data_IF_204561983526
#
_entry.id   IF_204561983526
#
_cell.length_a   1.000
_cell.length_b   1.000
_cell.length_c   1.000
_cell.angle_alpha   90.00
_cell.angle_beta   90.00
_cell.angle_gamma   90.00
#
_symmetry.space_group_name_H-M   'P 1'
#
loop_
_entity.id
_entity.type
_entity.pdbx_description
1 polymer ?
#
# COMPACT_ATOMS: atom_id res chain seq x y z
N UNK A 1 -0.73 -43.81 39.64
CA UNK A 1 -1.86 -42.18 39.71
C UNK A 1 -1.29 -42.21 38.06
N UNK A 2 -2.02 -42.50 36.95
CA UNK A 2 -2.70 -41.64 36.32
C UNK A 2 -2.85 -40.64 36.33
N UNK A 3 -1.80 -39.67 35.72
CA UNK A 3 -1.64 -38.36 35.68
C UNK A 3 -2.87 -37.54 34.51
N UNK A 4 -3.39 -38.26 33.65
CA UNK A 4 -4.18 -38.55 32.75
C UNK A 4 -5.35 -37.74 32.39
N UNK A 5 -6.20 -36.86 33.25
CA UNK A 5 -7.19 -36.12 33.76
C UNK A 5 -6.86 -34.49 33.60
N UNK A 6 -5.88 -34.34 35.26
CA UNK A 6 -5.38 -33.03 35.48
C UNK A 6 -4.78 -32.15 34.40
N UNK A 7 -4.27 -33.14 33.38
CA UNK A 7 -2.87 -32.13 32.09
C UNK A 7 -4.38 -31.70 30.79
N UNK A 8 -5.44 -32.17 30.99
CA UNK A 8 -6.30 -31.95 29.71
C UNK A 8 -7.28 -30.48 30.99
N UNK A 9 -7.32 -30.24 32.11
CA UNK A 9 -8.19 -29.40 32.62
C UNK A 9 -7.19 -28.08 32.55
N UNK A 10 -6.16 -27.79 32.57
CA UNK A 10 -5.50 -26.22 32.84
C UNK A 10 -4.74 -25.95 31.25
N UNK A 11 -5.47 -26.53 30.41
CA UNK A 11 -4.86 -25.37 28.85
C UNK A 11 -5.85 -24.30 28.90
N UNK A 12 -7.49 -24.54 29.09
CA UNK A 12 -8.41 -23.71 28.72
C UNK A 12 -9.59 -23.83 29.16
N UNK A 13 -9.19 -22.66 31.01
CA UNK A 13 -10.50 -22.08 31.21
C UNK A 13 -10.34 -20.80 30.98
N UNK A 14 -11.71 -20.40 30.13
CA UNK A 14 -11.94 -19.12 29.42
C UNK A 14 -12.84 -18.82 30.84
N UNK A 15 -11.81 -18.24 31.86
CA UNK A 15 -12.79 -17.30 32.51
C UNK A 15 -13.20 -15.82 31.97
N UNK A 16 -14.44 -15.83 31.87
CA UNK A 16 -15.37 -14.56 32.23
C UNK A 16 -15.20 -12.90 33.24
N UNK A 17 -14.31 -13.28 33.53
CA UNK A 17 -13.85 -11.96 34.73
C UNK A 17 -12.28 -12.03 33.95
N UNK A 18 -12.06 -10.35 33.68
CA UNK A 18 -10.59 -9.33 33.76
C UNK A 18 -10.26 -9.86 34.79
N UNK A 19 -9.07 -10.08 34.94
CA UNK A 19 -8.36 -10.06 36.46
C UNK A 19 -6.93 -9.55 35.94
N UNK A 20 -6.28 -8.26 35.78
CA UNK A 20 -4.80 -8.03 36.05
C UNK A 20 -4.24 -8.74 37.15
N UNK A 21 -2.99 -9.19 36.64
CA UNK A 21 -1.80 -9.98 37.58
C UNK A 21 -1.02 -8.36 37.75
N UNK A 22 -1.27 -8.01 38.58
CA UNK A 22 0.09 -7.22 39.18
C UNK A 22 1.43 -7.65 39.32
N UNK A 23 2.50 -7.26 38.76
CA UNK A 23 3.71 -7.63 38.37
C UNK A 23 4.07 -8.60 37.81
N UNK A 24 5.20 -8.22 37.10
CA UNK A 24 5.93 -9.65 36.06
C UNK A 24 5.73 -9.12 34.70
N UNK A 25 6.45 -8.86 33.56
CA UNK A 25 6.55 -9.30 32.57
C UNK A 25 5.81 -10.30 32.12
N UNK A 26 3.79 -9.94 31.93
CA UNK A 26 2.91 -11.18 31.65
C UNK A 26 3.59 -11.60 29.84
N UNK A 27 3.66 -12.98 29.99
CA UNK A 27 3.57 -13.52 28.45
C UNK A 27 2.69 -13.80 28.65
N UNK A 28 2.04 -12.57 27.30
CA UNK A 28 0.81 -12.61 26.43
C UNK A 28 0.47 -14.32 26.10
N UNK A 29 -0.91 -14.69 26.42
CA UNK A 29 -1.82 -15.56 25.75
C UNK A 29 -2.07 -15.27 24.27
N UNK A 30 -1.95 -16.21 23.40
CA UNK A 30 -2.00 -16.26 22.23
C UNK A 30 -3.76 -15.58 21.75
N UNK A 31 -4.59 -16.43 22.64
CA UNK A 31 -5.93 -15.80 22.67
C UNK A 31 -6.12 -14.43 22.97
N UNK A 32 -5.19 -13.80 24.15
CA UNK A 32 -5.50 -12.33 23.97
C UNK A 32 -5.12 -11.58 22.62
N UNK A 33 -3.57 -12.19 22.11
CA UNK A 33 -3.31 -11.41 20.74
C UNK A 33 -3.88 -11.77 19.85
N UNK A 34 -5.23 -12.46 19.57
CA UNK A 34 -5.87 -12.91 18.80
C UNK A 34 -7.42 -12.16 18.75
N UNK A 35 -7.60 -12.25 20.02
CA UNK A 35 -8.61 -11.36 20.81
C UNK A 35 -8.23 -9.45 20.24
N UNK A 36 -6.91 -9.50 20.68
CA UNK A 36 -6.37 -7.96 20.70
C UNK A 36 -7.00 -7.59 18.76
N UNK A 37 -6.72 -8.19 18.05
CA UNK A 37 -6.45 -8.38 16.79
C UNK A 37 -7.70 -7.68 16.60
N UNK A 38 -8.59 -8.71 16.52
CA UNK A 38 -9.88 -8.75 16.04
C UNK A 38 -10.92 -8.16 16.97
N UNK A 39 -10.19 -7.26 18.39
CA UNK A 39 -10.78 -6.35 18.76
C UNK A 39 -10.57 -5.28 18.22
N UNK A 40 -9.16 -4.59 17.81
CA UNK A 40 -8.77 -3.90 17.25
C UNK A 40 -9.62 -3.64 15.68
N UNK A 41 -10.07 -4.89 15.21
CA UNK A 41 -10.95 -4.59 14.07
C UNK A 41 -12.07 -4.23 14.16
N UNK A 42 -12.76 -4.52 15.38
CA UNK A 42 -14.37 -4.83 16.23
C UNK A 42 -14.49 -3.49 16.42
N UNK A 43 -13.42 -2.71 17.00
CA UNK A 43 -13.59 -1.31 16.86
C UNK A 43 -13.64 -0.41 16.15
N UNK A 44 -13.19 -0.83 14.85
CA UNK A 44 -13.15 0.03 13.64
C UNK A 44 -14.84 0.15 13.22
N UNK A 45 -16.12 -0.36 13.59
CA UNK A 45 -17.46 -0.55 13.59
C UNK A 45 -17.88 -1.88 13.15
N UNK A 46 -18.09 -2.61 13.47
CA UNK A 46 -18.58 -3.75 13.47
C UNK A 46 -20.21 -4.29 12.96
N UNK A 47 -21.17 -3.46 13.04
CA UNK A 47 -22.28 -4.09 12.45
C UNK A 47 -22.57 -3.25 11.27
N UNK A 48 -23.30 -4.24 10.51
CA UNK A 48 -23.60 -3.90 8.94
C UNK A 48 -22.49 -4.00 7.59
N UNK A 49 -23.34 -4.27 6.38
CA UNK A 49 -22.47 -4.45 5.07
C UNK A 49 -20.88 -3.76 5.23
N UNK A 50 -20.63 -2.63 5.57
CA UNK A 50 -19.43 -2.15 5.96
C UNK A 50 -18.14 -3.12 5.83
N UNK A 51 -18.17 -4.63 6.68
CA UNK A 51 -17.24 -5.37 6.71
C UNK A 51 -16.81 -6.39 5.33
N UNK A 52 -17.65 -5.88 4.39
CA UNK A 52 -17.59 -6.57 2.87
C UNK A 52 -16.42 -6.17 2.64
N UNK A 53 -15.63 -7.51 2.11
CA UNK A 53 -13.95 -7.15 1.53
C UNK A 53 -13.26 -6.79 2.91
N UNK A 54 -13.46 -6.94 4.21
CA UNK A 54 -12.22 -7.04 5.55
C UNK A 54 -11.95 -8.19 5.12
N UNK A 55 -10.41 -8.86 5.68
CA UNK A 55 -10.05 -10.11 5.76
C UNK A 55 -9.60 -9.73 7.05
N UNK A 56 -10.40 -11.21 8.17
CA UNK A 56 -9.96 -11.25 9.23
C UNK A 56 -9.45 -12.40 9.73
N UNK A 57 -8.32 -12.49 10.61
CA UNK A 57 -7.80 -13.47 11.47
C UNK A 57 -8.82 -14.70 11.62
N UNK A 58 -8.67 -15.90 10.89
CA UNK A 58 -9.65 -16.86 11.88
C UNK A 58 -8.74 -17.84 12.46
N UNK A 59 -9.44 -18.67 13.79
CA UNK A 59 -8.89 -18.86 14.33
C UNK A 59 -9.05 -20.97 14.48
N UNK A 60 -8.53 -21.89 14.20
CA UNK A 60 -8.88 -23.28 14.33
C UNK A 60 -8.53 -23.74 15.44
N UNK A 61 -8.84 -24.30 16.13
CA UNK A 61 -8.55 -25.56 17.43
C UNK A 61 -8.72 -26.95 16.63
N UNK A 62 -6.93 -27.41 16.99
CA UNK A 62 -6.44 -28.93 16.96
C UNK A 62 -6.36 -29.06 18.43
N UNK A 63 -6.60 -30.68 18.84
CA UNK A 63 -6.38 -31.64 19.39
C UNK A 63 -4.73 -32.16 19.47
N UNK A 64 -3.84 -32.17 20.46
CA UNK A 64 -2.56 -32.72 19.82
C UNK A 64 -2.39 -33.25 21.24
N UNK A 65 -1.84 -34.48 21.14
CA UNK A 65 -1.33 -35.20 22.21
C UNK A 65 0.30 -34.77 22.63
N UNK A 66 0.29 -34.22 23.81
CA UNK A 66 1.10 -33.82 24.50
C UNK A 66 2.37 -34.43 24.99
N UNK A 67 2.60 -36.06 24.82
CA UNK A 67 3.04 -36.80 25.24
C UNK A 67 4.92 -37.15 24.54
N UNK A 68 4.67 -36.36 23.70
CA UNK A 68 6.42 -35.81 22.63
C UNK A 68 6.96 -34.79 22.74
N UNK A 69 6.43 -33.58 23.57
CA UNK A 69 7.04 -32.25 23.88
C UNK A 69 8.34 -32.21 23.80
N UNK A 70 9.03 -31.36 22.93
CA UNK A 70 10.72 -31.17 23.12
C UNK A 70 11.13 -30.86 24.26
N UNK A 71 12.18 -30.69 25.27
CA UNK A 71 12.45 -30.32 26.71
C UNK A 71 12.37 -28.88 26.34
N UNK A 72 12.83 -28.05 25.33
CA UNK A 72 12.60 -26.75 25.21
C UNK A 72 11.38 -25.92 25.58
N UNK A 73 9.98 -26.81 25.42
CA UNK A 73 8.87 -26.49 24.65
C UNK A 73 8.11 -26.59 25.65
N UNK A 74 7.92 -25.53 26.87
CA UNK A 74 6.95 -26.32 28.45
C UNK A 74 5.61 -25.57 27.96
N UNK A 75 5.34 -25.06 26.98
CA UNK A 75 3.74 -24.90 26.67
C UNK A 75 2.98 -25.00 25.08
N UNK A 76 1.65 -25.28 24.83
CA UNK A 76 1.02 -25.78 23.67
C UNK A 76 1.58 -23.92 22.84
N UNK A 77 2.35 -24.32 21.54
CA UNK A 77 2.52 -23.76 20.38
C UNK A 77 1.51 -23.78 19.59
N UNK A 78 1.28 -22.58 19.35
CA UNK A 78 0.43 -22.17 18.12
C UNK A 78 1.16 -22.25 16.43
N UNK A 79 0.16 -22.80 15.76
CA UNK A 79 1.29 -22.86 14.34
C UNK A 79 0.75 -21.31 13.53
N UNK A 80 1.47 -20.71 12.58
CA UNK A 80 1.14 -19.79 11.92
C UNK A 80 2.14 -19.62 10.72
N UNK A 81 1.80 -18.61 9.63
CA UNK A 81 2.75 -18.71 8.24
C UNK A 81 3.22 -17.22 8.80
N UNK A 82 4.56 -17.47 8.48
CA UNK A 82 5.40 -16.08 8.01
C UNK A 82 4.05 -14.56 7.77
N UNK A 83 3.88 -15.28 6.36
CA UNK A 83 2.94 -14.32 5.63
C UNK A 83 2.11 -13.53 6.42
N UNK A 84 0.83 -14.32 7.27
CA UNK A 84 -0.03 -13.98 8.49
C UNK A 84 0.88 -13.42 9.52
N UNK A 85 1.70 -13.69 9.93
CA UNK A 85 2.13 -12.61 10.71
C UNK A 85 2.75 -11.40 10.87
N UNK A 86 3.35 -11.38 9.43
CA UNK A 86 3.92 -10.10 8.82
C UNK A 86 2.33 -9.11 8.46
N UNK A 87 1.37 -9.71 8.48
CA UNK A 87 -0.12 -9.18 8.38
C UNK A 87 -0.59 -8.70 9.73
N UNK A 88 -0.45 -9.33 10.73
CA UNK A 88 -0.88 -9.43 12.22
C UNK A 88 -0.01 -7.76 12.99
N UNK A 89 1.27 -8.56 12.82
CA UNK A 89 2.04 -7.48 13.47
C UNK A 89 1.49 -5.95 12.93
N UNK A 90 1.54 -5.39 11.89
CA UNK A 90 1.09 -4.30 11.54
C UNK A 90 0.15 -4.20 11.27
N UNK A 91 -1.38 -4.59 11.40
CA UNK A 91 -2.73 -4.07 12.01
C UNK A 91 -2.96 -3.87 13.71
N UNK A 92 -1.77 -4.95 14.25
CA UNK A 92 -1.73 -3.92 16.07
C UNK A 92 -1.06 -2.82 15.91
N UNK A 93 -0.53 -2.07 14.85
CA UNK A 93 0.18 -0.84 15.45
C UNK A 93 2.05 -1.33 15.33
N UNK A 94 2.40 -2.54 15.14
CA UNK A 94 3.78 -2.81 14.94
C UNK A 94 4.45 -2.18 13.70
N UNK A 95 5.51 -2.02 13.73
CA UNK A 95 6.54 -2.07 12.65
C UNK A 95 7.50 -3.15 12.49
N UNK A 96 8.00 -3.43 12.03
CA UNK A 96 8.95 -4.74 11.17
C UNK A 96 10.35 -3.86 11.57
N UNK A 97 11.47 -4.39 12.18
CA UNK A 97 12.82 -4.07 12.24
C UNK A 97 13.82 -4.67 11.42
N UNK A 98 13.24 -6.05 11.64
CA UNK A 98 13.91 -6.83 11.08
C UNK A 98 12.89 -8.20 10.81
N UNK A 99 13.13 -8.40 9.36
CA UNK A 99 12.58 -9.30 8.89
C UNK A 99 12.66 -10.03 8.01
N UNK A 100 14.08 -11.38 8.40
CA UNK A 100 14.15 -12.26 7.88
C UNK A 100 13.99 -13.97 8.14
N UNK A 101 12.73 -14.11 7.66
CA UNK A 101 11.82 -15.46 8.24
C UNK A 101 13.08 -16.81 7.68
N UNK A 102 14.11 -16.96 6.60
CA UNK A 102 14.75 -17.38 6.55
C UNK A 102 16.36 -17.76 7.60
N UNK A 103 16.40 -16.75 7.79
CA UNK A 103 17.55 -17.00 8.94
C UNK A 103 16.90 -17.00 10.30
N UNK A 104 15.57 -17.05 10.39
CA UNK A 104 15.12 -17.40 11.76
C UNK A 104 15.13 -15.71 12.50
N UNK A 105 15.46 -14.58 11.48
CA UNK A 105 15.31 -13.04 12.54
C UNK A 105 14.01 -12.59 12.00
N UNK A 106 13.22 -11.84 13.48
CA UNK A 106 11.94 -11.52 12.74
C UNK A 106 11.55 -10.71 14.34
N UNK A 107 11.66 -9.58 14.12
CA UNK A 107 11.38 -8.56 15.32
C UNK A 107 10.32 -7.47 14.46
N UNK A 108 9.53 -6.86 15.62
CA UNK A 108 8.68 -6.14 15.23
C UNK A 108 8.18 -4.83 16.64
N UNK A 109 8.59 -4.07 17.02
CA UNK A 109 8.14 -3.19 18.10
C UNK A 109 6.99 -2.20 17.53
N UNK A 110 5.87 -1.59 18.42
CA UNK A 110 4.61 -0.76 18.03
C UNK A 110 4.09 -0.81 19.00
N UNK A 111 3.37 0.31 19.51
CA UNK A 111 1.96 0.02 20.26
C UNK A 111 1.72 -0.43 21.52
N UNK A 112 3.30 -0.43 21.97
CA UNK A 112 3.56 -1.24 23.13
C UNK A 112 3.79 -2.26 23.76
N UNK A 113 4.00 -3.01 21.90
CA UNK A 113 4.12 -5.01 21.72
C UNK A 113 5.02 -5.06 20.91
N UNK A 114 6.10 -6.16 21.01
CA UNK A 114 6.46 -6.78 20.50
C UNK A 114 6.46 -8.13 19.83
N UNK A 115 7.19 -8.56 19.15
CA UNK A 115 7.24 -9.55 18.84
C UNK A 115 8.58 -9.67 18.30
N UNK A 116 9.34 -11.15 18.66
CA UNK A 116 10.32 -11.76 18.23
C UNK A 116 10.65 -13.06 18.25
N UNK A 117 11.69 -13.16 16.92
CA UNK A 117 11.63 -14.48 17.00
C UNK A 117 12.88 -15.10 17.54
N UNK A 118 12.77 -16.69 18.05
CA UNK A 118 14.03 -17.08 18.26
C UNK A 118 13.74 -18.48 17.21
N UNK A 119 14.89 -18.68 17.38
CA UNK A 119 15.60 -20.77 16.98
C UNK A 119 15.30 -21.71 17.86
N UNK A 120 14.31 -22.63 17.72
CA UNK A 120 14.36 -23.92 18.92
C UNK A 120 14.85 -24.78 17.91
N UNK A 121 16.13 -25.55 18.06
CA UNK A 121 16.92 -26.44 17.89
C UNK A 121 15.34 -27.82 17.62
N UNK A 122 15.47 -28.70 16.46
CA UNK A 122 14.44 -29.40 16.03
C UNK A 122 13.26 -28.92 15.23
N UNK A 123 12.89 -28.02 16.09
CA UNK A 123 11.20 -27.16 16.27
C UNK A 123 11.31 -26.19 14.80
N UNK A 124 12.24 -25.14 15.06
CA UNK A 124 12.22 -24.64 13.98
C UNK A 124 12.42 -23.01 14.19
N UNK A 125 11.68 -22.10 13.89
CA UNK A 125 11.20 -20.44 14.22
C UNK A 125 10.22 -20.12 15.22
N UNK A 126 10.16 -20.03 16.48
CA UNK A 126 9.19 -19.76 17.15
C UNK A 126 9.10 -18.59 17.65
N UNK A 127 8.12 -17.82 17.29
CA UNK A 127 8.19 -16.14 17.48
C UNK A 127 7.38 -16.05 19.46
N UNK A 128 7.69 -15.37 19.98
CA UNK A 128 7.48 -14.58 21.47
C UNK A 128 6.47 -13.09 21.45
N UNK A 129 5.50 -13.15 21.63
CA UNK A 129 4.40 -11.65 21.65
C UNK A 129 4.60 -11.31 23.05
N UNK A 130 5.17 -10.04 23.39
CA UNK A 130 4.79 -9.45 24.36
C UNK A 130 4.07 -7.84 24.36
N UNK A 131 3.36 -7.78 25.59
CA UNK A 131 2.46 -6.52 25.22
C UNK A 131 2.79 -5.79 26.78
N UNK A 132 3.17 -4.55 27.21
CA UNK A 132 3.72 -4.10 28.31
C UNK A 132 2.44 -2.49 28.71
N UNK A 133 1.51 -2.32 27.26
CA UNK A 133 0.98 -1.07 27.58
C UNK A 133 -0.09 -1.47 26.66
N UNK A 134 -1.36 -0.39 27.46
CA UNK A 134 -3.59 -0.72 27.16
C UNK A 134 -3.27 0.58 26.50
N UNK A 135 -2.53 1.22 26.32
CA UNK A 135 -2.90 2.58 25.49
C UNK A 135 -3.38 2.51 23.77
N UNK A 136 -4.51 2.91 23.56
CA UNK A 136 -4.82 2.94 21.94
C UNK A 136 -4.32 2.93 20.94
N UNK A 137 -3.16 2.50 20.30
CA UNK A 137 -2.65 3.42 19.02
C UNK A 137 -3.51 4.13 18.47
N UNK A 138 -3.04 5.66 17.93
CA UNK A 138 -3.71 6.55 17.20
C UNK A 138 -3.41 5.52 15.71
N UNK A 139 -2.40 4.97 15.30
CA UNK A 139 -2.38 4.50 14.12
C UNK A 139 -3.32 2.68 14.00
N UNK A 140 -4.26 2.99 13.10
CA UNK A 140 -5.20 2.39 12.84
C UNK A 140 -5.48 2.02 10.97
N UNK A 141 -4.58 0.73 10.53
CA UNK A 141 -4.59 0.57 9.49
C UNK A 141 -6.17 0.21 9.03
N UNK A 142 -6.22 0.26 7.73
CA UNK A 142 -7.59 -0.87 7.39
C UNK A 142 -7.26 -2.02 6.80
N UNK A 143 -8.41 -3.13 7.34
CA UNK A 143 -7.70 -4.61 7.47
C UNK A 143 -8.83 -4.89 6.18
N UNK A 144 -8.31 -4.48 4.79
CA UNK A 144 -8.06 -5.21 3.71
C UNK A 144 -7.44 -5.48 3.40
N UNK A 145 -7.42 -6.57 1.95
CA UNK A 145 -6.44 -7.38 1.46
C UNK A 145 -5.10 -6.33 0.86
N UNK A 146 -5.92 -5.17 -0.07
CA UNK A 146 -4.90 -4.33 -0.56
C UNK A 146 -4.56 -3.12 0.47
N UNK A 147 -4.76 -3.33 1.33
CA UNK A 147 -3.70 -2.67 2.38
C UNK A 147 -3.06 -3.34 2.88
N UNK A 148 -3.15 -4.38 2.52
CA UNK A 148 -1.74 -5.52 3.69
C UNK A 148 -0.86 -5.49 2.26
N UNK A 149 -1.48 -5.68 1.13
CA UNK A 149 -0.80 -5.69 -0.27
C UNK A 149 0.66 -4.75 -0.23
N UNK A 150 -0.20 -3.34 0.16
CA UNK A 150 0.66 -2.31 0.30
C UNK A 150 2.23 -2.49 1.14
N UNK A 151 2.05 -3.08 2.32
CA UNK A 151 3.01 -3.00 3.29
C UNK A 151 3.99 -3.94 3.07
N UNK A 152 3.48 -4.78 1.74
CA UNK A 152 4.65 -6.32 1.15
C UNK A 152 5.38 -5.33 -0.41
N UNK A 153 4.65 -3.84 -0.39
CA UNK A 153 5.55 -3.24 -1.51
C UNK A 153 4.51 -3.42 -2.89
N UNK A 154 3.51 -4.14 -2.37
CA UNK A 154 2.58 -4.74 -3.77
C UNK A 154 1.42 -3.52 -3.80
N UNK A 155 1.28 -2.69 -5.00
CA UNK A 155 -0.01 -2.55 -5.00
C UNK A 155 -0.76 -3.26 -5.60
N UNK A 156 -2.17 -3.27 -5.13
CA UNK A 156 -3.28 -3.85 -6.16
C UNK A 156 -3.94 -2.63 -6.88
N UNK A 157 -4.01 -3.07 -8.61
CA UNK A 157 -4.36 -1.69 -9.21
C UNK A 157 -5.77 -2.08 -9.86
N UNK A 158 -6.66 -1.65 -9.97
CA UNK A 158 -8.14 -0.59 -10.45
C UNK A 158 -7.51 -1.77 -12.02
N UNK A 159 -6.33 -1.72 -13.11
CA UNK A 159 -6.61 -1.76 -14.10
C UNK A 159 -5.67 -3.09 -14.24
N UNK A 160 -6.91 -4.38 -14.65
CA UNK A 160 -6.23 -5.71 -14.47
C UNK A 160 -4.80 -6.20 -14.72
N UNK A 161 -4.73 -5.57 -15.84
CA UNK A 161 -3.03 -5.95 -16.42
C UNK A 161 -1.80 -5.26 -15.37
N UNK A 162 -2.00 -4.56 -14.73
CA UNK A 162 -1.43 -3.97 -13.73
C UNK A 162 -1.46 -4.59 -12.32
N UNK A 163 -2.24 -5.35 -11.77
CA UNK A 163 -1.98 -5.64 -10.60
C UNK A 163 -0.98 -6.51 -10.04
N UNK A 164 -0.54 -6.29 -9.12
CA UNK A 164 0.71 -6.86 -8.50
C UNK A 164 2.00 -5.92 -8.57
N UNK A 165 2.06 -5.00 -9.20
CA UNK A 165 3.28 -4.21 -9.21
C UNK A 165 3.96 -4.51 -7.86
N UNK A 166 5.34 -4.28 -7.91
CA UNK A 166 5.93 -4.57 -6.53
C UNK A 166 6.88 -3.20 -6.19
N UNK A 167 6.80 -2.43 -5.39
CA UNK A 167 8.06 -0.79 -5.46
C UNK A 167 8.44 -0.97 -4.16
N UNK A 168 8.60 -2.53 -3.33
CA UNK A 168 9.28 -2.22 -2.02
C UNK A 168 11.17 -2.19 -2.42
N UNK A 169 11.81 -2.29 -3.56
CA UNK A 169 13.17 -2.13 -3.70
C UNK A 169 13.53 -1.60 -5.00
N UNK A 170 14.56 -1.16 -5.24
CA UNK A 170 14.98 -0.42 -6.35
C UNK A 170 14.99 -1.11 -7.76
N UNK A 171 15.15 -2.52 -8.05
CA UNK A 171 14.75 -3.38 -8.78
C UNK A 171 12.95 -3.66 -9.43
N UNK A 172 12.74 -3.15 -8.20
CA UNK A 172 11.38 -3.74 -8.16
C UNK A 172 10.58 -2.37 -8.93
N UNK A 173 11.37 -1.00 -8.50
CA UNK A 173 10.51 -0.13 -9.26
C UNK A 173 11.11 -0.18 -10.60
N UNK A 174 12.26 -0.39 -10.86
CA UNK A 174 12.81 -0.76 -12.17
C UNK A 174 11.78 -1.38 -13.23
N UNK A 175 11.50 -2.71 -12.61
CA UNK A 175 10.82 -3.77 -13.17
C UNK A 175 9.42 -3.28 -13.57
N UNK A 176 8.79 -2.08 -12.54
CA UNK A 176 7.54 -1.51 -12.60
C UNK A 176 7.38 -0.40 -13.43
N UNK A 177 8.70 0.82 -13.73
CA UNK A 177 8.65 1.31 -14.71
C UNK A 177 8.60 0.90 -16.12
N UNK A 178 9.46 -0.67 -16.65
CA UNK A 178 9.02 -1.06 -17.47
C UNK A 178 7.92 -1.90 -17.96
N UNK A 179 7.01 -2.12 -16.95
CA UNK A 179 5.59 -2.37 -17.26
C UNK A 179 4.52 -0.91 -17.79
N UNK A 180 4.99 0.01 -16.98
CA UNK A 180 4.38 1.32 -16.98
C UNK A 180 4.82 2.09 -18.22
N UNK A 181 5.71 1.89 -18.73
CA UNK A 181 6.40 2.88 -20.04
C UNK A 181 7.61 1.79 -20.74
N UNK A 182 7.02 0.96 -22.13
CA UNK A 182 7.54 0.43 -22.58
C UNK A 182 8.69 0.40 -23.48
N UNK A 183 8.77 1.52 -23.87
CA UNK A 183 10.16 2.13 -24.26
C UNK A 183 11.46 1.80 -23.64
N UNK A 184 11.53 2.06 -22.25
CA UNK A 184 12.59 1.81 -21.62
C UNK A 184 13.45 3.10 -21.14
N UNK A 185 13.01 4.29 -22.18
CA UNK A 185 13.69 5.74 -22.07
C UNK A 185 13.59 6.21 -20.51
N UNK A 186 12.74 5.89 -19.59
CA UNK A 186 12.53 6.63 -18.26
C UNK A 186 13.39 5.24 -17.72
N UNK A 187 13.39 4.03 -17.42
CA UNK A 187 14.34 3.18 -17.15
C UNK A 187 15.78 3.61 -17.23
N UNK A 188 16.31 3.92 -18.51
CA UNK A 188 17.20 4.09 -18.62
C UNK A 188 17.61 5.37 -18.18
N UNK A 189 17.25 6.37 -17.87
CA UNK A 189 17.46 7.65 -16.68
C UNK A 189 17.48 7.22 -15.66
N UNK A 190 16.59 6.92 -15.14
CA UNK A 190 16.71 6.20 -13.74
C UNK A 190 17.80 5.34 -13.17
N UNK A 191 18.47 4.48 -13.90
CA UNK A 191 19.20 3.61 -13.88
C UNK A 191 20.66 4.46 -13.63
N UNK A 192 20.97 5.80 -14.17
CA UNK A 192 21.80 7.14 -14.47
C UNK A 192 21.68 7.47 -13.14
N UNK A 193 20.29 8.07 -13.00
CA UNK A 193 20.53 8.52 -11.84
C UNK A 193 20.81 7.94 -10.35
N UNK A 194 20.75 6.47 -10.17
CA UNK A 194 20.98 5.83 -9.40
C UNK A 194 22.24 5.24 -9.51
N UNK A 195 23.10 5.23 -10.33
CA UNK A 195 24.49 5.39 -10.51
C UNK A 195 25.14 6.67 -10.02
N UNK A 196 24.45 7.68 -10.32
CA UNK A 196 25.11 9.25 -10.00
C UNK A 196 25.25 9.31 -8.80
N UNK A 197 23.73 9.48 -8.21
CA UNK A 197 23.14 8.77 -6.64
C UNK A 197 22.84 7.92 -6.15
N UNK A 198 23.83 7.47 -5.26
CA UNK A 198 23.57 6.12 -4.85
C UNK A 198 22.18 6.27 -3.38
N UNK A 199 21.62 7.19 -2.86
CA UNK A 199 20.99 7.29 -1.95
C UNK A 199 19.52 7.85 -2.76
N UNK A 200 19.68 8.20 -4.26
CA UNK A 200 18.59 8.42 -5.39
C UNK A 200 17.53 7.71 -4.72
N UNK A 201 16.52 8.32 -4.60
CA UNK A 201 15.03 7.27 -3.99
C UNK A 201 13.65 7.97 -5.08
N UNK A 202 13.17 7.58 -6.46
CA UNK A 202 12.35 7.71 -6.99
C UNK A 202 10.87 8.13 -5.95
N UNK A 203 10.53 8.88 -6.19
CA UNK A 203 9.15 9.83 -5.37
C UNK A 203 7.87 8.52 -6.22
N UNK A 204 7.69 7.65 -5.56
CA UNK A 204 6.23 6.89 -5.90
C UNK A 204 5.41 6.90 -5.65
N UNK A 205 4.81 7.84 -4.70
CA UNK A 205 3.63 8.57 -3.96
C UNK A 205 2.55 8.60 -4.52
N UNK A 206 2.46 9.70 -5.74
CA UNK A 206 1.48 9.82 -6.99
C UNK A 206 1.19 8.87 -7.33
N UNK A 207 1.88 7.82 -7.88
CA UNK A 207 1.75 6.98 -9.03
C UNK A 207 1.25 5.70 -8.14
N UNK A 208 0.93 5.34 -7.36
CA UNK A 208 0.25 4.54 -6.31
C UNK A 208 -0.65 5.29 -6.34
N UNK A 209 -1.16 6.65 -5.59
CA UNK A 209 -2.32 6.78 -5.56
C UNK A 209 -3.18 6.98 -7.06
N UNK A 210 -2.20 7.09 -8.05
CA UNK A 210 -2.85 7.07 -9.75
C UNK A 210 -3.18 5.45 -9.34
N UNK A 211 -2.29 4.88 -9.78
CA UNK A 211 -2.65 3.33 -9.88
C UNK A 211 -3.46 1.92 -8.47
N UNK A 212 -3.61 2.75 -7.57
CA UNK A 212 -4.14 1.54 -6.78
C UNK A 212 -5.39 1.93 -6.17
N UNK A 213 -5.96 0.70 -5.95
CA UNK A 213 -7.31 0.85 -5.88
C UNK A 213 -7.84 2.03 -4.73
N UNK A 214 -8.84 2.32 -4.74
CA UNK A 214 -9.88 3.49 -3.56
C UNK A 214 -9.92 1.69 -2.27
N UNK A 215 -9.28 1.97 -1.39
CA UNK A 215 -9.24 0.93 -0.55
C UNK A 215 -9.40 1.50 0.77
N UNK A 216 -10.98 2.27 0.98
CA UNK A 216 -11.96 2.33 1.66
C UNK A 216 -12.90 1.96 1.50
N UNK A 217 -13.38 0.51 2.73
CA UNK A 217 -14.62 0.23 2.99
C UNK A 217 -15.56 1.55 3.15
N UNK A 218 -17.22 1.36 2.53
CA UNK A 218 -18.03 2.27 3.17
C UNK A 218 -18.21 1.95 4.16
N UNK A 219 -18.56 3.29 5.01
CA UNK A 219 -18.84 4.11 6.29
C UNK A 219 -17.88 3.49 7.42
N UNK A 220 -16.41 3.68 7.12
CA UNK A 220 -15.14 3.34 7.91
C UNK A 220 -14.61 4.75 7.58
N UNK A 221 -14.10 5.30 8.85
CA UNK A 221 -13.19 6.20 9.34
C UNK A 221 -11.65 6.26 9.20
N UNK A 222 -11.77 4.77 9.32
CA UNK A 222 -9.85 4.61 8.98
C UNK A 222 -9.41 5.18 7.63
N UNK A 223 -7.87 5.46 7.56
CA UNK A 223 -7.75 5.91 6.09
C UNK A 223 -6.07 5.55 6.39
N UNK A 224 -5.88 5.14 7.20
CA UNK A 224 -3.93 4.61 7.29
C UNK A 224 -4.17 3.17 6.27
N UNK A 225 -3.12 3.69 5.78
CA UNK A 225 -2.24 2.80 4.73
C UNK A 225 -0.76 2.50 4.91
N UNK A 226 -0.32 1.48 4.92
CA UNK A 226 1.48 1.15 4.98
C UNK A 226 1.97 1.54 3.77
N UNK A 227 3.17 2.55 3.39
CA UNK A 227 3.70 2.95 2.79
C UNK A 227 4.89 1.58 1.79
N UNK A 228 3.87 1.64 0.48
CA UNK A 228 4.43 0.55 -0.19
C UNK A 228 5.79 1.01 -0.48
N UNK A 229 6.27 1.80 -0.63
CA UNK A 229 8.12 2.53 -0.54
C UNK A 229 8.50 3.43 0.20
N UNK A 230 9.97 3.90 0.53
CA UNK A 230 9.97 4.62 1.41
C UNK A 230 9.89 6.41 0.92
N UNK A 231 9.75 6.32 -0.02
CA UNK A 231 9.48 8.08 -0.87
C UNK A 231 7.76 8.23 -1.08
N UNK A 232 6.99 7.49 -0.41
CA UNK A 232 5.78 7.36 -0.96
C UNK A 232 4.93 8.47 -0.67
N UNK A 233 5.50 9.55 -0.58
CA UNK A 233 5.31 11.06 -0.76
C UNK A 233 4.80 11.70 -1.89
N UNK A 234 4.10 12.43 -1.87
CA UNK A 234 3.91 13.34 -3.15
C UNK A 234 2.40 14.27 -3.14
N UNK A 235 1.99 15.16 -3.96
CA UNK A 235 1.24 16.39 -4.14
C UNK A 235 -0.29 15.69 -3.99
N UNK A 236 -0.18 14.14 -4.25
CA UNK A 236 -1.86 13.53 -4.24
C UNK A 236 -1.87 13.48 -2.74
N UNK A 237 -0.60 13.22 -1.69
CA UNK A 237 -1.00 12.90 -0.24
C UNK A 237 -1.14 13.98 0.18
N UNK A 238 -0.42 14.99 -0.03
CA UNK A 238 -0.33 16.60 0.94
C UNK A 238 -1.46 17.51 0.58
N UNK A 239 -2.32 18.30 1.01
CA UNK A 239 -3.48 19.18 1.14
C UNK A 239 -3.13 20.32 0.32
N UNK A 240 -1.76 20.64 0.81
CA UNK A 240 -1.18 21.81 0.18
C UNK A 240 -0.80 21.48 -1.66
N UNK A 241 -0.52 20.39 -2.09
CA UNK A 241 -0.23 19.39 -3.23
C UNK A 241 -1.33 19.61 -3.64
N UNK A 242 -2.29 19.09 -3.16
CA UNK A 242 -3.78 19.40 -3.88
C UNK A 242 -4.41 20.76 -4.20
N UNK A 243 -4.31 21.57 -3.45
CA UNK A 243 -4.55 22.58 -3.47
C UNK A 243 -4.25 23.70 -4.60
N UNK A 244 -2.36 23.52 -4.45
CA UNK A 244 -1.98 24.18 -6.00
C UNK A 244 -2.15 23.22 -7.58
N UNK A 245 -2.63 22.02 -7.47
CA UNK A 245 -3.41 21.40 -8.66
C UNK A 245 -4.66 21.89 -9.06
N UNK A 246 -5.13 21.88 -7.75
CA UNK A 246 -6.56 22.85 -8.30
C UNK A 246 -6.69 24.07 -8.83
N UNK A 247 -5.48 24.91 -8.35
CA UNK A 247 -5.33 26.34 -8.54
C UNK A 247 -4.78 26.07 -10.32
N UNK A 248 -3.83 25.78 -10.66
CA UNK A 248 -3.36 25.56 -12.01
C UNK A 248 -4.35 25.10 -12.90
N UNK A 249 -4.89 24.15 -12.27
CA UNK A 249 -6.11 23.34 -13.67
C UNK A 249 -6.90 24.54 -14.02
N UNK A 250 -7.67 25.43 -12.82
CA UNK A 250 -8.34 26.53 -12.86
C UNK A 250 -8.00 28.01 -13.33
N UNK A 251 -6.18 27.85 -13.87
CA UNK A 251 -6.14 29.15 -14.86
C UNK A 251 -5.98 28.69 -16.17
N UNK A 252 -5.37 27.20 -16.48
CA UNK A 252 -5.39 26.79 -17.10
C UNK A 252 -6.99 26.95 -18.09
N UNK A 253 -8.06 26.33 -17.58
CA UNK A 253 -9.49 26.30 -18.21
C UNK A 253 -9.95 27.78 -18.26
N UNK A 254 -8.97 29.03 -17.62
CA UNK A 254 -9.28 30.45 -18.00
C UNK A 254 -9.29 30.99 -19.75
N UNK A 255 -8.53 29.96 -19.90
CA UNK A 255 -7.32 30.49 -20.90
C UNK A 255 -7.77 29.71 -22.06
N UNK A 256 -8.29 28.49 -22.18
CA UNK A 256 -8.80 27.35 -23.00
C UNK A 256 -9.32 26.87 -23.23
N UNK A 257 -10.89 26.95 -24.24
CA UNK A 257 -11.87 25.76 -24.34
C UNK A 257 -11.67 24.05 -23.70
N UNK A 258 -12.27 23.55 -22.98
CA UNK A 258 -11.66 22.80 -22.01
C UNK A 258 -12.92 21.79 -21.91
N UNK A 259 -12.61 20.51 -22.24
CA UNK A 259 -13.53 19.02 -22.76
C UNK A 259 -14.73 18.76 -21.31
N UNK A 260 -15.49 18.29 -21.85
CA UNK A 260 -16.67 17.66 -20.79
C UNK A 260 -15.84 17.19 -19.22
N UNK A 261 -14.62 16.13 -19.46
CA UNK A 261 -14.64 15.65 -18.01
C UNK A 261 -13.65 16.88 -17.14
N UNK A 262 -13.01 17.57 -17.52
CA UNK A 262 -11.98 18.44 -17.41
C UNK A 262 -13.46 19.89 -16.22
N UNK A 263 -14.54 19.91 -17.18
CA UNK A 263 -15.43 20.67 -16.50
C UNK A 263 -16.08 20.27 -15.44
N UNK A 264 -16.08 18.38 -15.25
CA UNK A 264 -17.02 17.93 -14.52
C UNK A 264 -15.83 17.53 -13.28
N UNK A 265 -14.36 17.78 -13.13
CA UNK A 265 -13.72 17.82 -12.15
C UNK A 265 -13.64 19.08 -11.55
N UNK A 266 -13.86 20.35 -12.24
CA UNK A 266 -13.60 21.78 -11.99
C UNK A 266 -15.11 21.92 -10.73
N UNK A 267 -16.41 21.01 -11.63
CA UNK A 267 -17.14 21.16 -10.60
C UNK A 267 -17.42 20.66 -9.62
N UNK A 268 -16.61 19.63 -8.81
CA UNK A 268 -16.38 19.13 -7.92
C UNK A 268 -17.68 17.86 -7.33
N UNK A 269 -17.66 17.00 -7.75
CA UNK A 269 -18.08 15.90 -6.95
C UNK A 269 -19.59 15.53 -7.19
N UNK A 270 -19.90 14.50 -7.23
CA UNK A 270 -21.11 13.68 -6.19
C UNK A 270 -21.12 12.00 -6.42
N UNK A 271 -20.37 11.43 -7.61
CA UNK A 271 -20.60 9.94 -7.65
C UNK A 271 -19.16 9.08 -7.66
N UNK A 272 -18.90 8.83 -6.75
CA UNK A 272 -17.47 7.80 -6.58
C UNK A 272 -18.31 6.58 -6.97
N UNK A 273 -17.24 6.12 -7.41
CA UNK A 273 -17.30 4.31 -7.85
C UNK A 273 -17.37 3.71 -8.79
N UNK A 274 -18.24 4.56 -9.48
CA UNK A 274 -19.09 4.28 -11.19
C UNK A 274 -18.52 4.37 -12.90
N UNK A 275 -17.18 5.22 -12.25
CA UNK A 275 -16.77 5.89 -13.85
C UNK A 275 -15.41 5.73 -14.53
N UNK A 276 -14.85 5.00 -13.53
CA UNK A 276 -13.00 4.62 -13.56
C UNK A 276 -13.30 3.09 -14.50
N UNK A 277 -14.21 2.78 -15.03
CA UNK A 277 -14.33 1.93 -15.76
C UNK A 277 -13.86 2.09 -17.10
N UNK A 278 -13.72 3.31 -17.87
CA UNK A 278 -12.86 3.47 -19.18
C UNK A 278 -11.35 3.50 -18.84
N UNK A 279 -10.69 2.41 -19.58
CA UNK A 279 -9.48 2.39 -19.63
C UNK A 279 -8.72 3.53 -20.16
N UNK A 280 -8.26 4.50 -18.87
CA UNK A 280 -6.80 5.49 -19.06
C UNK A 280 -6.29 4.99 -19.23
N UNK A 281 -6.14 5.48 -20.97
CA UNK A 281 -5.47 4.70 -22.36
C UNK A 281 -3.66 4.72 -21.24
N UNK A 282 -3.08 3.01 -21.12
CA UNK A 282 -1.94 2.87 -20.70
C UNK A 282 -0.61 4.01 -21.39
N UNK A 283 -1.34 4.58 -22.75
CA UNK A 283 -0.51 5.63 -23.43
C UNK A 283 -0.49 7.34 -22.96
N UNK A 284 -1.89 7.40 -21.76
CA UNK A 284 -1.69 8.54 -21.06
C UNK A 284 -0.94 8.52 -20.05
N UNK A 285 -0.94 7.29 -19.51
CA UNK A 285 0.37 6.88 -17.92
C UNK A 285 1.27 7.26 -18.09
N UNK A 286 1.84 5.92 -19.78
CA UNK A 286 3.52 6.37 -20.09
C UNK A 286 3.94 7.93 -20.34
N UNK A 287 2.75 8.60 -21.12
CA UNK A 287 3.32 9.87 -21.31
C UNK A 287 3.29 10.35 -20.24
N UNK A 288 2.70 10.66 -18.81
CA UNK A 288 3.02 11.26 -18.10
C UNK A 288 3.78 11.01 -17.11
N UNK A 289 4.25 9.61 -17.42
CA UNK A 289 6.07 8.96 -16.53
C UNK A 289 7.19 9.60 -17.66
N UNK A 290 6.93 9.14 -18.66
CA UNK A 290 7.86 10.31 -19.50
C UNK A 290 8.09 11.84 -19.49
N UNK A 291 7.53 12.15 -19.77
CA UNK A 291 7.35 13.99 -19.85
C UNK A 291 6.85 14.79 -18.51
N UNK A 292 5.79 14.17 -17.84
CA UNK A 292 5.75 14.85 -16.04
C UNK A 292 6.73 14.09 -15.40
N UNK A 293 7.14 13.17 -14.82
CA UNK A 293 7.80 12.19 -14.21
C UNK A 293 9.33 12.40 -13.95
N UNK A 294 9.63 12.06 -15.55
CA UNK A 294 11.39 11.92 -16.16
C UNK A 294 11.34 13.29 -17.19
N UNK A 295 11.03 14.52 -16.99
CA UNK A 295 10.81 15.51 -18.18
C UNK A 295 12.94 15.72 -18.36
N UNK A 296 12.67 16.01 -19.62
CA UNK A 296 14.28 16.56 -19.90
C UNK A 296 14.26 17.95 -19.58
N UNK A 297 15.11 18.45 -18.86
CA UNK A 297 15.75 19.23 -18.35
C UNK A 297 15.06 20.04 -17.65
N UNK A 298 14.40 19.39 -16.93
CA UNK A 298 13.35 20.05 -15.55
C UNK A 298 13.93 19.41 -14.22
N UNK A 299 13.11 20.09 -13.30
CA UNK A 299 13.32 20.14 -11.49
C UNK A 299 12.73 18.56 -10.77
N UNK A 300 11.58 17.98 -11.88
CA UNK A 300 11.74 16.50 -11.10
C UNK A 300 13.28 15.59 -11.28
N UNK A 301 14.17 16.04 -12.20
CA UNK A 301 15.85 15.93 -11.62
C UNK A 301 15.45 16.44 -10.25
N UNK A 302 15.36 14.75 -8.93
CA UNK A 302 14.83 15.63 -7.40
C UNK A 302 16.78 15.80 -7.36
N UNK A 303 17.19 17.30 -6.77
CA UNK A 303 18.47 18.07 -6.81
C UNK A 303 18.78 18.74 -5.13
N UNK A 304 17.29 18.92 -4.44
CA UNK A 304 17.27 20.09 -3.81
C UNK A 304 16.55 20.75 -2.60
N UNK A 305 14.68 19.80 -3.12
CA UNK A 305 13.76 20.30 -2.06
C UNK A 305 13.78 19.50 -1.22
N UNK A 306 14.74 19.30 -0.21
CA UNK A 306 14.06 19.05 1.57
C UNK A 306 12.53 19.02 1.74
N UNK A 307 12.22 19.95 0.72
CA UNK A 307 10.82 20.73 1.51
C UNK A 307 10.04 20.98 -0.05
N UNK A 308 8.89 19.85 -0.05
CA UNK A 308 7.99 20.22 -1.54
C UNK A 308 7.94 21.23 -1.82
N UNK A 309 8.34 21.83 -3.14
CA UNK A 309 7.45 22.95 -3.83
C UNK A 309 6.85 22.24 -4.71
N UNK A 310 5.08 22.43 -4.12
CA UNK A 310 4.26 21.64 -4.80
C UNK A 310 4.29 22.79 -6.33
N UNK A 311 4.10 24.07 -6.08
CA UNK A 311 3.95 25.24 -6.96
C UNK A 311 4.47 24.93 -8.19
N UNK A 312 5.99 24.63 -8.11
CA UNK A 312 7.32 24.26 -9.14
C UNK A 312 6.70 22.86 -9.80
N UNK A 313 6.78 22.03 -8.92
CA UNK A 313 6.22 20.61 -9.24
C UNK A 313 4.88 20.85 -10.17
N UNK A 314 4.04 20.89 -9.63
CA UNK A 314 2.73 21.36 -10.36
C UNK A 314 3.00 22.05 -11.69
N UNK A 315 3.43 23.55 -11.84
CA UNK A 315 3.98 24.10 -12.94
C UNK A 315 4.53 23.03 -13.83
N UNK A 316 5.54 22.65 -13.49
CA UNK A 316 6.07 22.10 -14.52
C UNK A 316 5.41 20.45 -14.96
N UNK A 317 3.80 20.14 -14.45
CA UNK A 317 3.61 19.14 -15.06
C UNK A 317 2.42 19.83 -16.25
N UNK A 318 2.29 21.14 -15.93
CA UNK A 318 1.21 21.82 -16.97
C UNK A 318 1.99 22.34 -18.22
N UNK A 319 3.85 22.88 -17.84
CA UNK A 319 4.13 22.73 -18.91
C UNK A 319 4.93 21.66 -19.97
N UNK A 320 4.93 20.34 -19.21
CA UNK A 320 5.50 19.38 -20.42
C UNK A 320 3.93 18.84 -20.56
N UNK A 321 2.65 19.69 -21.04
CA UNK A 321 1.13 19.06 -20.90
C UNK A 321 1.54 19.54 -23.22
N UNK A 322 1.89 20.39 -23.45
CA UNK A 322 1.76 20.40 -24.88
C UNK A 322 2.88 19.53 -25.55
N UNK A 323 4.62 18.49 -24.56
CA UNK A 323 4.90 17.61 -25.50
C UNK A 323 3.90 16.30 -25.49
N UNK A 324 3.39 16.10 -23.71
CA UNK A 324 2.92 14.79 -23.96
C UNK A 324 1.32 14.42 -24.83
N UNK A 325 0.90 15.69 -25.25
CA UNK A 325 -0.14 15.66 -26.03
C UNK A 325 0.35 15.70 -27.39
N UNK A 326 1.13 15.88 -27.78
CA UNK A 326 1.71 15.74 -29.43
C UNK A 326 2.50 14.16 -29.26
N UNK A 327 2.77 13.54 -28.42
CA UNK A 327 3.26 12.20 -27.77
C UNK A 327 1.90 11.67 -28.54
N UNK A 328 1.06 11.75 -27.55
CA UNK A 328 -0.34 10.65 -27.91
C UNK A 328 -1.18 10.79 -29.10
N UNK A 329 -0.94 11.90 -29.47
CA UNK A 329 -1.61 12.41 -30.60
C UNK A 329 -0.39 11.62 -32.26
N UNK A 330 0.43 11.51 -32.04
CA UNK A 330 1.51 10.59 -32.50
C UNK A 330 1.18 8.92 -32.61
N UNK A 331 1.06 8.67 -31.70
CA UNK A 331 0.41 7.43 -31.08
C UNK A 331 -0.77 6.69 -31.73
N UNK A 332 -1.86 7.74 -31.92
CA UNK A 332 -2.78 7.42 -31.87
C UNK A 332 -3.16 7.42 -33.49
N UNK A 333 -2.24 8.48 -34.18
CA UNK A 333 -2.20 7.93 -35.67
C UNK A 333 -1.18 6.81 -36.56
N UNK A 334 -0.50 6.72 -35.57
CA UNK A 334 -0.09 5.20 -35.94
C UNK A 334 -1.01 4.07 -35.11
N UNK A 335 -1.88 3.88 -34.95
CA UNK A 335 -3.24 2.65 -34.39
C UNK A 335 -3.93 2.86 -35.21
N UNK A 336 -4.21 4.48 -35.61
CA UNK A 336 -5.44 4.43 -36.85
C UNK A 336 -4.90 4.08 -38.21
N UNK A 337 -3.54 4.23 -38.52
CA UNK A 337 -3.12 3.63 -39.58
C UNK A 337 -3.15 1.77 -39.87
N UNK A 338 -3.20 1.48 -38.90
CA UNK A 338 -3.51 -0.08 -38.75
C UNK A 338 -4.54 -0.84 -38.93
N UNK A 339 -5.58 -0.01 -38.77
CA UNK A 339 -6.99 -0.04 -38.53
C UNK A 339 -7.86 0.82 -39.46
N UNK A 340 -8.31 0.47 -40.91
CA UNK A 340 -8.68 1.14 -41.86
C UNK A 340 -10.16 1.70 -41.23
N UNK A 341 -10.68 3.03 -41.73
CA UNK A 341 -11.11 3.82 -41.35
C UNK A 341 -11.75 4.45 -40.11
N UNK A 342 -11.41 5.64 -39.75
CA UNK A 342 -11.86 6.38 -38.47
C UNK A 342 -11.83 7.93 -38.68
N UNK A 343 -12.92 8.46 -38.66
CA UNK A 343 -13.49 10.02 -38.86
C UNK A 343 -12.36 10.97 -38.35
N UNK A 344 -11.78 11.68 -38.98
CA UNK A 344 -10.41 12.96 -39.01
C UNK A 344 -11.08 13.59 -37.50
N UNK A 345 -10.52 13.15 -36.43
CA UNK A 345 -10.72 13.93 -35.42
C UNK A 345 -9.77 14.96 -35.84
N UNK A 346 -9.85 16.84 -35.54
CA UNK A 346 -9.24 17.52 -35.37
C UNK A 346 -7.88 17.10 -34.31
N UNK A 347 -6.93 17.84 -34.45
CA UNK A 347 -5.98 17.77 -33.45
C UNK A 347 -5.80 18.52 -32.31
N UNK A 348 -6.93 19.87 -32.02
CA UNK A 348 -7.29 20.30 -31.23
C UNK A 348 -8.27 19.30 -30.18
N UNK A 349 -8.93 18.31 -31.38
CA UNK A 349 -10.43 17.76 -30.25
C UNK A 349 -9.37 16.57 -29.48
N UNK A 350 -8.62 16.22 -30.14
CA UNK A 350 -7.49 14.63 -29.30
C UNK A 350 -6.73 15.49 -28.32
N UNK A 351 -6.29 16.58 -28.84
CA UNK A 351 -5.33 17.49 -27.53
C UNK A 351 -6.59 17.65 -26.24
N UNK A 352 -7.64 17.90 -26.49
CA UNK A 352 -8.72 18.30 -25.54
C UNK A 352 -9.05 16.59 -24.82
N UNK A 353 -9.06 15.85 -25.44
CA UNK A 353 -9.64 14.43 -25.10
C UNK A 353 -8.51 14.12 -24.23
N UNK A 354 -7.09 13.94 -24.72
CA UNK A 354 -6.39 13.50 -23.95
C UNK A 354 -6.28 14.49 -22.47
N UNK A 355 -6.39 15.55 -22.74
CA UNK A 355 -6.28 15.97 -21.49
C UNK A 355 -7.17 15.84 -20.84
N UNK A 356 -8.23 15.79 -21.06
CA UNK A 356 -9.59 15.72 -19.82
C UNK A 356 -8.75 13.98 -19.38
N UNK A 357 -8.30 13.02 -19.56
CA UNK A 357 -8.49 11.71 -19.26
C UNK A 357 -7.03 12.05 -18.55
N UNK A 358 -6.32 12.60 -18.96
CA UNK A 358 -4.65 13.36 -17.71
C UNK A 358 -5.39 13.46 -16.53
N UNK A 359 -6.15 14.97 -16.67
CA UNK A 359 -6.98 15.62 -15.63
C UNK A 359 -7.55 14.50 -14.69
N UNK A 360 -8.67 13.18 -15.00
CA UNK A 360 -8.72 12.79 -14.63
C UNK A 360 -8.28 11.77 -13.99
N UNK A 361 -6.83 10.78 -14.49
CA UNK A 361 -6.58 10.28 -13.41
C UNK A 361 -5.50 10.86 -12.72
N UNK A 362 -5.21 12.16 -12.48
CA UNK A 362 -4.74 12.79 -11.43
C UNK A 362 -6.05 13.54 -10.73
N UNK A 363 -6.55 13.82 -10.89
CA UNK A 363 -7.92 14.00 -9.63
C UNK A 363 -8.19 12.68 -9.13
N UNK A 364 -8.24 11.34 -9.69
CA UNK A 364 -8.23 10.50 -8.86
C UNK A 364 -7.00 9.95 -7.61
N UNK A 365 -6.36 10.75 -8.37
CA UNK A 365 -5.07 10.05 -7.28
C UNK A 365 -4.94 11.52 -6.11
N UNK A 366 -5.42 12.76 -6.26
CA UNK A 366 -5.70 13.33 -5.41
C UNK A 366 -6.69 12.72 -4.50
N UNK A 367 -8.07 12.50 -5.29
CA UNK A 367 -9.12 11.94 -4.57
C UNK A 367 -8.56 10.71 -3.33
N UNK A 368 -7.69 9.85 -4.06
CA UNK A 368 -7.01 8.35 -3.33
C UNK A 368 -6.48 9.47 -1.67
N UNK A 369 -5.37 10.46 -2.44
CA UNK A 369 -4.49 10.60 -1.50
C UNK A 369 -5.21 11.83 -0.40
N UNK A 370 -6.91 11.87 -0.74
CA UNK A 370 -7.39 12.57 0.35
C UNK A 370 -8.27 11.68 1.60
N UNK A 371 -8.53 10.78 0.69
CA UNK A 371 -8.97 9.42 1.24
C UNK A 371 -7.98 8.43 2.52
N UNK A 372 -6.96 8.64 2.18
CA UNK A 372 -5.71 7.75 2.63
C UNK A 372 -4.44 8.50 3.38
N UNK A 373 -3.99 8.14 4.19
CA UNK A 373 -2.91 8.40 4.80
C UNK A 373 -1.71 7.50 5.00
N UNK A 374 -0.29 7.37 4.11
CA UNK A 374 0.74 6.72 4.08
C UNK A 374 1.17 6.55 5.80
N UNK A 375 1.05 5.87 6.74
CA UNK A 375 2.22 5.24 7.37
C UNK A 375 3.71 4.95 6.79
N UNK A 376 4.62 5.83 7.19
CA UNK A 376 5.80 4.74 6.87
C UNK A 376 6.59 4.21 7.76
N UNK A 377 6.94 2.84 7.55
CA UNK A 377 7.65 2.15 8.49
C UNK A 377 8.63 0.89 7.18
N UNK A 378 9.53 0.35 7.73
CA UNK A 378 9.94 -1.04 7.39
C UNK A 378 9.09 -2.14 6.53
N UNK A 379 9.23 -2.12 5.22
CA UNK A 379 8.42 -2.93 4.89
C UNK A 379 9.04 -4.66 5.01
N UNK A 380 7.86 -5.73 4.84
CA UNK A 380 7.90 -6.53 4.33
C UNK A 380 8.46 -6.69 2.75
N UNK A 381 8.89 -7.77 2.46
CA UNK A 381 9.53 -8.24 1.01
C UNK A 381 8.54 -8.96 0.57
N UNK A 382 8.21 -8.34 -0.61
CA UNK A 382 6.81 -8.78 -1.60
C UNK A 382 7.09 -10.59 -1.30
N UNK A 383 7.84 -10.72 -1.77
CA UNK A 383 8.29 -12.55 -1.64
C UNK A 383 7.38 -13.35 -0.48
N UNK A 384 7.65 -12.75 0.51
CA UNK A 384 6.82 -12.98 1.87
C UNK A 384 4.91 -12.74 1.84
N UNK A 385 5.13 -12.34 0.72
CA UNK A 385 3.41 -11.71 0.60
C UNK A 385 2.69 -13.66 0.31
N UNK A 386 1.59 -14.08 1.15
CA UNK A 386 0.93 -15.11 1.33
C UNK A 386 1.96 -16.21 1.57
N UNK A 387 3.17 -16.10 1.83
CA UNK A 387 4.32 -17.27 2.50
C UNK A 387 3.40 -18.40 3.25
N UNK A 388 3.30 -19.63 3.49
CA UNK A 388 2.97 -20.36 4.42
C UNK A 388 4.11 -21.31 5.29
N UNK A 389 5.25 -20.82 5.03
CA UNK A 389 6.62 -21.17 5.87
C UNK A 389 5.71 -20.91 7.38
N UNK A 390 6.03 -21.94 7.62
CA UNK A 390 5.43 -22.47 9.06
C UNK A 390 6.00 -21.83 10.17
N UNK A 391 5.74 -21.19 10.95
CA UNK A 391 6.36 -20.69 12.06
C UNK A 391 5.26 -20.89 13.44
N UNK A 392 6.26 -21.20 14.88
CA UNK A 392 5.85 -21.82 16.01
C UNK A 392 5.37 -20.34 16.96
N UNK A 393 4.45 -20.06 17.45
CA UNK A 393 3.72 -19.14 18.50
C UNK A 393 4.16 -19.57 19.71
N UNK A 394 4.95 -19.28 20.71
CA UNK A 394 5.25 -20.12 21.72
C UNK A 394 4.86 -19.04 23.25
#
# INVERSE_FOLDING_TARGET
MDGTEDSKALCFIEHDDVYLVAGGYERACWLKLLGKAQNSISNLGASSEALKGCQLPILQFQENSWDFQLPDVVRPLAKISVGTIAVIARRLGMRWKEFDPIHGIMRAEGNGQTIIATTIRSLGTVIQYNSWDQRRSQERYIPVMEADRLGFGIISSMYMFLDGLCLGTREQVLATLRTLEPSGHCVAILQTLYKQDPNYNLRMGSSVAILADMIRPKNMILTQVPAPCENALGFTQDSHGRYVFRKFLEEYCKSREVGRETKWVLQGIQTYSVFFQEKTPTAVLSAHIRFGIFRDHGETSLLTSRSPDYDSEIAGYFDAWPNMAKALAAESRNSSKRGLEGEHQTSEELERHFFGLWVRMLFRGCLWGACHEFVPGERVPSEWWGSEMPIYIG
#
